data_IF_790594315278
#
_entry.id   IF_790594315278
#
_cell.length_a   1.000
_cell.length_b   1.000
_cell.length_c   1.000
_cell.angle_alpha   90.00
_cell.angle_beta   90.00
_cell.angle_gamma   90.00
#
_symmetry.space_group_name_H-M   'P 1'
#
loop_
_entity.id
_entity.type
_entity.pdbx_description
1 polymer ?
#
# COMPACT_ATOMS: atom_id res chain seq x y z
N UNK A 1 -26.66 5.92 50.36
CA UNK A 1 -26.18 6.40 49.60
C UNK A 1 -24.99 5.61 48.66
N UNK A 2 -25.45 4.71 47.67
CA UNK A 2 -25.13 3.69 47.02
C UNK A 2 -23.56 3.64 47.02
N UNK A 3 -22.82 3.05 47.04
CA UNK A 3 -21.89 2.49 47.16
C UNK A 3 -21.78 0.62 46.28
N UNK A 4 -20.94 0.34 45.41
CA UNK A 4 -20.79 -0.96 45.47
C UNK A 4 -21.54 -1.79 44.45
N UNK A 5 -21.22 -1.67 43.02
CA UNK A 5 -21.69 -2.45 42.22
C UNK A 5 -20.68 -2.12 40.71
N UNK A 6 -19.54 -1.64 41.17
CA UNK A 6 -18.64 -1.44 39.68
C UNK A 6 -17.42 -2.20 39.79
N UNK A 7 -17.37 -2.39 41.52
CA UNK A 7 -16.02 -3.15 41.75
C UNK A 7 -15.86 -4.79 41.32
N UNK A 8 -17.16 -5.40 41.48
CA UNK A 8 -17.14 -6.86 40.85
C UNK A 8 -16.92 -7.03 39.59
N UNK A 9 -17.30 -6.23 38.70
CA UNK A 9 -17.18 -6.83 37.35
C UNK A 9 -15.44 -6.66 36.62
N UNK A 10 -14.78 -5.82 37.58
CA UNK A 10 -13.07 -5.46 37.19
C UNK A 10 -12.73 -6.74 37.88
N UNK A 11 -13.29 -7.48 38.68
CA UNK A 11 -12.31 -8.57 39.50
C UNK A 11 -13.02 -10.00 37.96
N UNK A 12 -13.76 -9.92 37.97
CA UNK A 12 -14.84 -11.00 36.79
C UNK A 12 -13.56 -10.98 35.61
N UNK A 13 -13.36 -9.74 35.05
CA UNK A 13 -12.34 -10.01 34.08
C UNK A 13 -11.27 -9.82 34.04
N UNK A 14 -10.60 -9.75 35.22
CA UNK A 14 -9.11 -10.22 35.26
C UNK A 14 -9.05 -12.02 35.81
N UNK A 15 -10.00 -11.95 36.10
CA UNK A 15 -10.67 -14.02 36.14
C UNK A 15 -10.20 -14.90 34.74
N UNK A 16 -10.21 -14.12 33.67
CA UNK A 16 -10.23 -14.46 32.51
C UNK A 16 -8.69 -14.12 31.92
N UNK A 17 -7.97 -14.27 32.77
CA UNK A 17 -6.41 -13.87 32.09
C UNK A 17 -6.32 -15.93 32.28
N UNK A 18 -6.20 -16.04 30.98
CA UNK A 18 -5.29 -17.72 30.92
C UNK A 18 -4.10 -16.81 30.48
N UNK A 19 -3.14 -17.52 32.43
CA UNK A 19 -2.09 -18.23 32.11
C UNK A 19 -1.48 -19.06 31.47
N UNK A 20 -1.09 -18.54 30.08
CA UNK A 20 -0.27 -19.09 29.25
C UNK A 20 0.58 -19.70 29.97
N UNK A 21 0.89 -20.76 30.51
CA UNK A 21 2.06 -21.17 31.38
C UNK A 21 2.96 -21.22 30.21
N UNK A 22 4.21 -20.30 29.87
CA UNK A 22 5.56 -20.83 29.68
C UNK A 22 6.52 -21.93 30.02
N UNK A 23 5.83 -22.86 30.24
CA UNK A 23 7.26 -23.81 30.01
C UNK A 23 8.37 -24.05 29.67
N UNK A 24 9.07 -23.03 30.49
CA UNK A 24 10.62 -23.06 30.12
C UNK A 24 11.26 -24.79 29.39
N UNK A 25 12.12 -24.09 28.18
CA UNK A 25 12.37 -25.33 27.95
C UNK A 25 13.27 -26.08 28.82
N UNK A 26 12.11 -27.67 28.67
CA UNK A 26 12.83 -28.43 29.51
C UNK A 26 12.51 -29.75 28.46
N UNK A 27 13.79 -30.32 28.09
CA UNK A 27 13.66 -31.92 27.31
C UNK A 27 12.77 -32.56 27.82
N UNK A 28 11.22 -32.73 27.89
CA UNK A 28 10.47 -33.32 28.76
C UNK A 28 9.41 -34.05 27.40
N UNK A 29 9.72 -35.43 27.49
CA UNK A 29 8.75 -36.32 27.08
C UNK A 29 7.62 -35.54 25.54
N UNK A 30 8.23 -36.35 24.57
CA UNK A 30 7.20 -36.23 23.18
C UNK A 30 6.73 -37.59 22.56
N UNK A 31 5.35 -37.22 23.68
CA UNK A 31 4.17 -38.61 23.17
C UNK A 31 3.39 -37.94 22.94
N UNK A 32 2.44 -39.16 22.04
CA UNK A 32 1.12 -38.80 21.61
C UNK A 32 0.32 -38.50 22.30
N UNK A 33 -0.69 -37.22 22.11
CA UNK A 33 -1.51 -36.77 22.97
C UNK A 33 -1.56 -34.86 23.43
N UNK A 34 -0.09 -35.03 23.17
CA UNK A 34 0.07 -33.24 23.34
C UNK A 34 -0.62 -32.48 22.54
N UNK A 35 -0.99 -31.38 22.59
CA UNK A 35 -1.14 -30.07 21.55
C UNK A 35 0.22 -29.42 21.08
N UNK A 36 0.52 -29.54 20.47
CA UNK A 36 2.22 -28.27 20.39
C UNK A 36 1.26 -27.11 19.90
N UNK A 37 1.93 -26.26 20.18
CA UNK A 37 1.38 -24.62 19.70
C UNK A 37 2.62 -24.20 19.03
N UNK A 38 2.47 -24.35 17.75
CA UNK A 38 3.30 -23.38 17.19
C UNK A 38 3.05 -22.14 16.83
N UNK A 39 4.01 -21.48 17.45
CA UNK A 39 3.74 -20.13 17.53
C UNK A 39 4.69 -19.48 16.14
N UNK A 40 4.41 -19.45 14.92
CA UNK A 40 4.46 -19.01 13.90
C UNK A 40 5.02 -18.07 13.84
N UNK A 41 5.98 -17.17 14.02
CA UNK A 41 5.99 -15.81 13.73
C UNK A 41 6.71 -15.36 12.61
N UNK A 42 5.77 -15.63 11.56
CA UNK A 42 6.09 -15.28 10.08
C UNK A 42 6.54 -13.77 9.58
N UNK A 43 7.71 -13.94 10.16
CA UNK A 43 7.92 -12.33 9.30
C UNK A 43 8.71 -11.89 7.93
N UNK A 44 7.47 -12.46 7.22
CA UNK A 44 8.00 -12.28 5.67
C UNK A 44 8.07 -10.39 5.52
N UNK A 45 9.17 -9.74 5.12
CA UNK A 45 9.34 -8.52 5.62
C UNK A 45 8.55 -7.97 4.09
N UNK A 46 7.45 -7.61 3.81
CA UNK A 46 6.23 -6.94 2.79
C UNK A 46 7.27 -5.93 2.13
N UNK A 47 7.04 -5.92 1.53
CA UNK A 47 7.76 -4.53 0.49
C UNK A 47 6.46 -3.83 0.61
N UNK A 48 6.61 -2.35 0.90
CA UNK A 48 6.22 -1.36 1.30
C UNK A 48 6.69 0.02 0.40
N UNK A 49 6.13 1.01 0.11
CA UNK A 49 6.30 2.46 -0.60
C UNK A 49 6.63 3.22 0.29
N UNK A 50 7.82 3.60 0.22
CA UNK A 50 8.11 4.45 1.54
C UNK A 50 8.20 6.19 0.49
N UNK A 51 8.77 6.03 -0.41
CA UNK A 51 8.59 7.72 -1.31
C UNK A 51 7.91 7.35 -2.92
N UNK A 52 7.41 8.12 -3.32
CA UNK A 52 6.66 8.56 -4.43
C UNK A 52 7.38 9.53 -5.12
N UNK A 53 8.28 9.59 -6.19
CA UNK A 53 9.31 9.76 -6.92
C UNK A 53 8.54 10.66 -8.07
N UNK A 54 9.29 11.64 -9.35
CA UNK A 54 8.71 12.25 -10.41
C UNK A 54 9.33 10.51 -11.67
N UNK A 55 10.24 9.93 -10.96
CA UNK A 55 11.39 9.44 -11.74
C UNK A 55 10.80 7.75 -11.19
N UNK A 56 10.28 7.39 -10.46
CA UNK A 56 9.48 6.03 -9.58
C UNK A 56 9.47 6.25 -8.45
N UNK A 57 10.29 5.01 -7.19
CA UNK A 57 9.47 4.69 -5.97
C UNK A 57 10.73 3.77 -5.49
N UNK A 58 10.67 4.52 -3.58
CA UNK A 58 11.62 4.01 -3.20
C UNK A 58 10.61 3.25 -1.99
N UNK A 59 10.99 2.03 -2.04
CA UNK A 59 10.85 0.81 -0.94
C UNK A 59 11.21 1.21 0.43
N UNK A 60 10.67 0.36 1.53
CA UNK A 60 10.87 -0.06 2.76
C UNK A 60 12.46 -0.64 3.07
N UNK A 61 12.97 -1.21 1.90
CA UNK A 61 14.63 -1.69 1.76
C UNK A 61 15.52 -0.73 1.35
N UNK A 62 15.12 0.48 1.08
CA UNK A 62 15.95 1.46 0.89
C UNK A 62 16.81 1.38 -0.64
N UNK A 63 16.06 0.84 -1.45
CA UNK A 63 15.45 0.42 -2.89
C UNK A 63 15.03 1.64 -3.50
N UNK A 64 15.51 2.23 -4.71
CA UNK A 64 14.84 2.46 -5.92
C UNK A 64 14.80 1.94 -6.91
N UNK A 65 13.12 1.56 -7.51
CA UNK A 65 12.77 1.63 -8.76
C UNK A 65 12.21 2.62 -9.38
N UNK A 66 12.98 2.24 -10.62
CA UNK A 66 12.84 3.53 -11.72
C UNK A 66 11.43 3.20 -12.56
N UNK A 67 10.90 4.02 -12.83
CA UNK A 67 10.25 4.21 -13.50
C UNK A 67 8.36 3.52 -13.27
N UNK A 68 7.40 2.85 -14.25
CA UNK A 68 6.39 2.47 -13.90
C UNK A 68 6.44 0.70 -13.50
N UNK A 69 5.57 0.77 -12.44
CA UNK A 69 6.24 -0.85 -11.67
C UNK A 69 4.71 -1.39 -11.23
N UNK A 70 5.17 -2.64 -11.13
CA UNK A 70 3.77 -3.69 -10.86
C UNK A 70 4.49 -4.18 -9.55
N UNK A 71 3.97 -4.01 -8.35
CA UNK A 71 4.49 -4.63 -6.86
C UNK A 71 3.86 -5.14 -6.43
N UNK A 72 4.23 -6.39 -5.62
CA UNK A 72 3.21 -7.24 -4.76
C UNK A 72 3.71 -7.67 -3.41
N UNK A 73 3.52 -7.71 -2.55
CA UNK A 73 4.06 -7.83 -1.21
C UNK A 73 5.45 -8.50 -1.19
N UNK A 74 5.75 -9.16 -1.96
CA UNK A 74 7.00 -10.00 -1.79
C UNK A 74 8.28 -9.21 -3.15
N UNK A 75 7.72 -8.85 -4.22
CA UNK A 75 8.30 -8.91 -5.09
C UNK A 75 7.51 -7.17 -5.82
N UNK A 76 8.34 -6.35 -6.72
CA UNK A 76 8.62 -5.51 -7.37
C UNK A 76 8.82 -5.75 -9.21
N UNK A 77 8.41 -5.93 -9.71
CA UNK A 77 8.11 -5.54 -11.39
C UNK A 77 8.40 -4.30 -12.04
N UNK A 78 9.02 -4.59 -13.09
CA UNK A 78 9.03 -3.13 -14.41
C UNK A 78 7.80 -3.54 -14.93
N UNK A 79 6.75 -2.67 -14.84
CA UNK A 79 5.71 -2.58 -15.63
C UNK A 79 5.80 -1.67 -16.69
N UNK A 80 5.33 -2.11 -18.02
CA UNK A 80 6.27 -2.08 -19.72
C UNK A 80 4.60 -1.07 -19.97
N UNK A 81 4.55 0.26 -19.70
CA UNK A 81 3.62 0.61 -20.03
C UNK A 81 4.12 2.28 -19.55
N UNK A 82 4.39 3.31 -20.37
CA UNK A 82 4.60 4.55 -20.23
C UNK A 82 3.85 5.80 -19.90
N UNK A 83 1.64 5.87 -19.84
CA UNK A 83 1.05 6.43 -19.49
C UNK A 83 -0.05 5.52 -19.18
N UNK A 84 -1.56 6.50 -18.68
CA UNK A 84 -2.42 6.01 -18.68
C UNK A 84 -3.08 5.18 -19.99
N UNK A 85 -2.58 5.31 -20.78
CA UNK A 85 -3.30 5.46 -22.11
C UNK A 85 -2.90 4.50 -22.72
N UNK A 86 -1.50 4.14 -22.68
CA UNK A 86 -0.78 2.49 -22.89
C UNK A 86 -1.20 1.51 -22.02
N UNK A 87 -2.25 1.24 -20.89
CA UNK A 87 -2.73 0.68 -20.12
C UNK A 87 -3.85 -0.25 -21.39
N UNK A 88 -3.64 -1.06 -21.39
CA UNK A 88 -4.56 -2.29 -22.53
C UNK A 88 -4.51 -3.76 -21.71
N UNK A 89 -4.89 -4.89 -22.40
CA UNK A 89 -5.56 -6.21 -21.56
C UNK A 89 -4.28 -6.67 -21.61
N UNK A 90 -3.39 -6.62 -22.73
CA UNK A 90 -2.15 -7.08 -22.34
C UNK A 90 -0.88 -6.78 -21.23
N UNK A 91 -1.40 -5.43 -21.09
CA UNK A 91 -0.30 -4.63 -20.04
C UNK A 91 -1.34 -5.17 -18.42
N UNK A 92 -1.92 -5.62 -18.03
CA UNK A 92 -2.76 -5.87 -17.04
C UNK A 92 -2.91 -7.60 -16.97
N UNK A 93 -2.38 -8.45 -18.32
CA UNK A 93 -1.90 -9.38 -18.17
C UNK A 93 -1.25 -10.04 -16.96
N UNK A 94 -0.28 -9.67 -16.55
CA UNK A 94 0.92 -9.84 -15.43
C UNK A 94 -0.45 -10.16 -14.08
N UNK A 95 -1.16 -9.52 -14.05
CA UNK A 95 -1.98 -9.51 -12.55
C UNK A 95 -3.15 -10.83 -12.97
N UNK A 96 -3.37 -11.22 -14.22
CA UNK A 96 -4.45 -12.37 -14.12
C UNK A 96 -3.85 -13.64 -14.13
N UNK A 97 -2.72 -13.75 -14.46
CA UNK A 97 -2.02 -14.86 -14.66
C UNK A 97 -1.47 -15.15 -13.72
N UNK A 98 -0.65 -14.32 -12.78
CA UNK A 98 0.32 -14.76 -11.90
C UNK A 98 -0.78 -15.44 -10.36
N UNK A 99 -0.39 -16.77 -9.81
CA UNK A 99 -1.36 -17.22 -8.39
C UNK A 99 -0.16 -16.76 -7.25
N UNK A 100 -0.59 -16.59 -5.98
CA UNK A 100 -2.27 -16.70 -5.77
C UNK A 100 -3.04 -15.75 -6.10
N UNK A 101 -4.50 -16.05 -6.57
CA UNK A 101 -5.16 -14.39 -7.15
C UNK A 101 -5.41 -13.37 -6.08
N UNK A 102 -5.36 -12.24 -6.77
CA UNK A 102 -5.63 -11.21 -6.08
C UNK A 102 -6.38 -10.62 -5.16
N UNK A 103 -6.74 -10.57 -4.24
CA UNK A 103 -7.85 -9.93 -3.06
C UNK A 103 -8.12 -8.62 -3.83
N UNK A 104 -7.47 -7.74 -4.62
CA UNK A 104 -7.53 -6.58 -4.97
C UNK A 104 -6.87 -5.50 -5.57
N UNK A 105 -7.08 -5.44 -6.86
CA UNK A 105 -5.53 -5.00 -7.52
C UNK A 105 -5.48 -3.33 -7.45
N UNK A 106 -4.70 -2.34 -7.39
CA UNK A 106 -4.79 -0.96 -6.85
C UNK A 106 -4.09 -0.66 -8.46
N UNK A 107 -4.86 0.31 -9.02
CA UNK A 107 -4.34 1.30 -10.09
C UNK A 107 -3.46 2.87 -9.61
N UNK A 108 -2.51 2.86 -9.38
CA UNK A 108 -2.12 3.76 -9.37
C UNK A 108 -1.49 4.85 -10.81
N UNK A 109 -2.42 5.60 -10.79
CA UNK A 109 -2.12 6.49 -12.36
C UNK A 109 -1.58 8.24 -12.04
N UNK A 110 -0.66 8.51 -13.00
CA UNK A 110 -0.01 9.89 -12.88
C UNK A 110 -1.08 10.95 -13.21
N UNK A 111 -1.67 10.92 -13.88
CA UNK A 111 -2.94 12.14 -13.90
C UNK A 111 -4.07 11.58 -13.09
N UNK A 112 -5.37 12.93 -12.95
CA UNK A 112 -6.42 12.41 -12.41
C UNK A 112 -6.70 12.29 -14.04
N UNK A 113 -7.39 11.08 -14.10
CA UNK A 113 -8.40 10.32 -15.75
C UNK A 113 -9.05 11.00 -15.42
N UNK A 114 -9.89 10.87 -16.23
CA UNK A 114 -11.17 11.29 -16.43
C UNK A 114 -12.01 9.43 -16.54
N UNK A 115 -13.64 10.15 -16.05
CA UNK A 115 -14.56 8.98 -15.73
C UNK A 115 -14.15 7.80 -16.73
N UNK A 116 -14.00 8.08 -18.64
CA UNK A 116 -14.88 7.48 -19.34
C UNK A 116 -13.45 6.44 -19.38
N UNK A 117 -12.18 6.95 -19.19
CA UNK A 117 -10.37 6.32 -19.13
C UNK A 117 -11.02 4.90 -18.35
N UNK A 118 -11.45 5.70 -16.47
CA UNK A 118 -11.64 4.40 -15.76
C UNK A 118 -12.84 3.42 -15.93
N UNK A 119 -13.72 3.60 -16.84
CA UNK A 119 -14.66 3.10 -16.98
C UNK A 119 -14.09 1.96 -17.90
N UNK A 120 -13.44 2.26 -18.63
CA UNK A 120 -12.66 1.64 -20.04
C UNK A 120 -12.20 0.48 -19.13
N UNK A 121 -10.93 0.80 -18.30
CA UNK A 121 -10.03 -0.58 -17.32
C UNK A 121 -11.08 -0.82 -16.71
N UNK A 122 -12.08 -0.77 -16.17
CA UNK A 122 -12.98 -1.67 -15.12
C UNK A 122 -13.34 -2.55 -15.94
N UNK A 123 -13.67 -1.96 -16.94
CA UNK A 123 -14.67 -3.35 -18.41
C UNK A 123 -13.28 -4.03 -18.43
N UNK A 124 -12.19 -3.93 -18.69
CA UNK A 124 -11.22 -5.25 -18.96
C UNK A 124 -11.19 -6.13 -17.73
N UNK A 125 -10.85 -5.07 -16.39
CA UNK A 125 -10.92 -5.82 -15.01
C UNK A 125 -12.15 -6.85 -14.90
N UNK A 126 -13.18 -6.52 -15.22
CA UNK A 126 -14.17 -6.91 -14.73
C UNK A 126 -14.43 -8.54 -15.54
N UNK A 127 -13.68 -8.26 -16.57
CA UNK A 127 -13.55 -9.59 -17.80
C UNK A 127 -12.85 -10.65 -17.28
N UNK A 128 -11.84 -10.67 -16.34
CA UNK A 128 -11.46 -11.25 -15.85
C UNK A 128 -11.22 -11.62 -14.14
N UNK A 129 -12.80 -10.72 -13.47
CA UNK A 129 -13.07 -11.37 -12.37
C UNK A 129 -12.31 -10.72 -11.09
N UNK A 130 -11.20 -9.98 -11.66
CA UNK A 130 -10.55 -8.79 -10.95
C UNK A 130 -11.24 -7.55 -10.02
N UNK A 131 -11.19 -7.80 -8.15
CA UNK A 131 -11.73 -6.79 -8.07
C UNK A 131 -10.75 -5.17 -8.24
N UNK A 132 -10.81 -4.34 -7.94
CA UNK A 132 -9.63 -3.32 -8.45
C UNK A 132 -10.42 -1.78 -8.05
N UNK A 133 -9.26 -1.00 -7.71
CA UNK A 133 -9.15 0.35 -7.12
C UNK A 133 -8.38 1.32 -7.79
N UNK A 134 -8.87 2.29 -8.44
CA UNK A 134 -8.30 3.44 -9.45
C UNK A 134 -7.71 4.54 -8.54
N UNK A 135 -6.62 4.60 -8.38
CA UNK A 135 -6.47 6.71 -7.53
C UNK A 135 -5.32 7.22 -8.09
N UNK A 136 -5.42 8.20 -7.59
CA UNK A 136 -4.01 8.82 -8.32
C UNK A 136 -2.99 8.12 -7.23
N UNK A 137 -1.65 8.44 -7.98
CA UNK A 137 -0.70 7.24 -7.81
C UNK A 137 -0.14 7.80 -5.90
N UNK A 138 -0.15 8.61 -5.57
CA UNK A 138 0.35 9.25 -4.05
C UNK A 138 -1.02 8.19 -3.18
N UNK A 139 -2.01 8.69 -3.50
CA UNK A 139 -3.24 7.98 -2.55
C UNK A 139 -2.85 6.49 -3.14
N UNK A 140 -2.73 5.95 -3.88
CA UNK A 140 -2.51 4.83 -4.68
C UNK A 140 -2.00 4.15 -3.71
N UNK A 141 -0.18 4.10 -3.37
CA UNK A 141 0.63 4.32 -2.43
C UNK A 141 0.20 3.88 -1.07
N UNK A 142 -0.24 4.77 -0.80
CA UNK A 142 -0.81 4.58 0.83
C UNK A 142 -2.15 3.77 0.96
N UNK A 143 -2.45 3.22 -0.07
CA UNK A 143 -3.67 2.38 0.22
C UNK A 143 -3.31 1.03 0.09
N UNK A 144 -2.27 0.78 -1.19
CA UNK A 144 -1.50 -0.36 -1.14
C UNK A 144 -1.01 -0.60 0.07
N UNK A 145 -0.23 0.12 0.63
CA UNK A 145 0.46 -0.40 2.38
C UNK A 145 -0.39 -0.36 3.04
N UNK A 146 -1.28 0.20 3.63
CA UNK A 146 -2.38 -0.29 4.13
C UNK A 146 -3.26 -1.41 4.27
N UNK A 147 -3.48 -2.13 2.85
CA UNK A 147 -4.00 -3.47 2.64
C UNK A 147 -2.99 -4.20 3.07
N UNK A 148 -1.40 -4.35 2.33
CA UNK A 148 -0.75 -5.38 2.64
C UNK A 148 -0.21 -5.46 3.93
N UNK A 149 -0.16 -4.43 5.10
CA UNK A 149 -0.17 -4.36 6.19
C UNK A 149 -0.92 -5.11 6.91
N UNK A 150 -2.49 -5.28 6.30
CA UNK A 150 -3.55 -5.51 7.05
C UNK A 150 -3.48 -7.28 6.71
N UNK A 151 -2.57 -7.89 5.87
CA UNK A 151 -2.18 -9.08 5.78
C UNK A 151 -2.73 -9.78 4.56
N UNK A 152 -3.58 -8.43 3.41
CA UNK A 152 -4.32 -9.19 2.46
C UNK A 152 -3.31 -9.29 1.25
N UNK A 153 -3.50 -10.40 0.20
CA UNK A 153 -2.95 -10.44 -1.05
C UNK A 153 -3.63 -9.46 -1.99
N UNK A 154 -2.27 -8.60 -2.23
CA UNK A 154 -2.78 -7.45 -3.02
C UNK A 154 -2.07 -7.11 -4.10
N UNK A 155 -2.26 -6.31 -5.01
CA UNK A 155 -0.71 -6.27 -6.30
C UNK A 155 -1.34 -4.56 -5.86
N UNK A 156 -0.38 -3.66 -6.49
CA UNK A 156 -0.41 -2.59 -6.87
C UNK A 156 0.31 -2.24 -8.66
N UNK A 157 -0.12 -1.56 -9.83
CA UNK A 157 0.11 -1.29 -10.94
C UNK A 157 0.14 0.29 -10.79
N UNK A 158 1.70 0.88 -10.40
CA UNK A 158 1.73 2.24 -10.05
C UNK A 158 2.79 2.96 -11.47
N UNK A 159 1.70 4.42 -12.00
CA UNK A 159 2.91 4.78 -12.93
C UNK A 159 3.30 6.06 -12.14
N UNK A 160 4.38 6.50 -12.29
CA UNK A 160 5.17 7.94 -11.21
C UNK A 160 4.64 8.95 -12.00
N UNK A 161 4.58 9.99 -10.86
CA UNK A 161 3.62 10.58 -11.39
C UNK A 161 4.69 11.72 -12.59
N UNK A 162 3.98 12.35 -12.99
CA UNK A 162 4.70 13.36 -14.57
C UNK A 162 5.17 14.95 -13.75
N UNK A 163 6.44 14.56 -14.56
CA UNK A 163 7.35 15.65 -13.47
C UNK A 163 6.79 17.37 -14.16
N UNK A 164 5.90 17.74 -12.90
CA UNK A 164 4.46 19.15 -12.87
C UNK A 164 5.43 20.38 -12.72
N UNK A 165 7.01 19.88 -12.69
CA UNK A 165 7.78 21.51 -12.32
C UNK A 165 7.43 22.44 -13.69
N UNK A 166 7.03 22.05 -14.61
CA UNK A 166 6.54 23.23 -16.30
C UNK A 166 5.70 23.68 -16.01
N UNK A 167 4.73 23.12 -15.32
CA UNK A 167 2.66 23.60 -15.04
C UNK A 167 2.81 24.23 -13.87
N UNK A 168 3.37 24.97 -13.25
CA UNK A 168 2.93 26.62 -12.76
C UNK A 168 2.94 27.57 -14.10
N UNK A 169 1.36 27.50 -14.01
CA UNK A 169 1.37 28.36 -14.84
C UNK A 169 1.72 29.62 -15.09
N UNK A 170 2.89 30.22 -16.03
CA UNK A 170 4.03 31.60 -15.78
C UNK A 170 3.84 32.90 -14.83
N UNK A 171 2.44 32.69 -14.87
CA UNK A 171 1.26 34.24 -13.51
C UNK A 171 1.99 33.64 -11.95
N UNK A 172 2.19 33.07 -11.44
CA UNK A 172 2.55 32.75 -9.89
C UNK A 172 4.47 32.77 -10.12
N UNK A 173 4.73 32.24 -10.97
CA UNK A 173 6.33 32.47 -11.34
C UNK A 173 6.64 33.71 -11.08
N UNK A 174 6.16 34.46 -11.55
CA UNK A 174 6.17 36.35 -11.71
C UNK A 174 5.59 36.80 -10.59
N UNK A 175 4.96 36.18 -9.92
CA UNK A 175 4.27 37.05 -8.37
C UNK A 175 5.14 36.92 -7.42
N UNK A 176 5.61 35.25 -7.13
CA UNK A 176 6.82 35.57 -6.35
C UNK A 176 7.80 36.13 -6.57
N UNK A 177 8.66 36.26 -7.61
CA UNK A 177 9.71 36.97 -8.02
C UNK A 177 9.78 38.87 -7.97
N UNK A 178 8.45 39.02 -8.25
CA UNK A 178 7.98 40.47 -7.71
C UNK A 178 7.76 40.41 -6.11
N UNK A 179 7.58 40.08 -5.38
CA UNK A 179 6.96 39.78 -4.14
C UNK A 179 8.80 40.33 -3.24
N UNK A 180 9.91 39.19 -3.60
CA UNK A 180 10.75 39.38 -3.34
C UNK A 180 11.95 40.31 -3.75
N UNK A 181 11.63 41.21 -5.13
CA UNK A 181 12.27 42.20 -5.42
C UNK A 181 11.96 43.46 -4.62
N UNK A 182 10.65 43.52 -4.09
CA UNK A 182 9.91 44.91 -3.49
C UNK A 182 11.10 44.75 -1.98
N UNK A 183 10.81 43.29 -1.48
CA UNK A 183 11.93 43.49 0.37
C UNK A 183 13.28 44.10 0.19
N UNK A 184 13.62 43.77 -0.98
CA UNK A 184 15.27 44.20 -1.64
C UNK A 184 15.15 45.61 -1.36
N UNK A 185 14.04 46.33 -1.94
CA UNK A 185 13.81 47.77 -2.62
C UNK A 185 13.73 48.38 -1.32
N UNK A 186 13.45 47.98 -0.57
CA UNK A 186 12.73 48.95 0.52
C UNK A 186 13.85 49.05 2.45
N UNK A 187 15.15 48.63 2.27
CA UNK A 187 16.21 49.03 2.97
C UNK A 187 17.12 49.46 2.28
#
# INVERSE_FOLDING_TARGET
MLLDNKFFLVKRLLQNVRQFHSSGFRTGYEGPGKTTVNIINDTDEKLLIDRCLSIGFTMNNNSLTIGPIAIFPETVLSWNVGCTKDINEASLSLFTILKPTLDILILGLEIKCEYNEIRELKKILLKYNIKNEIFPVQQACGVYNFLVSEGRYVAAGLIPPIHSKILKPEKEINKELIQDKKLINST
#
